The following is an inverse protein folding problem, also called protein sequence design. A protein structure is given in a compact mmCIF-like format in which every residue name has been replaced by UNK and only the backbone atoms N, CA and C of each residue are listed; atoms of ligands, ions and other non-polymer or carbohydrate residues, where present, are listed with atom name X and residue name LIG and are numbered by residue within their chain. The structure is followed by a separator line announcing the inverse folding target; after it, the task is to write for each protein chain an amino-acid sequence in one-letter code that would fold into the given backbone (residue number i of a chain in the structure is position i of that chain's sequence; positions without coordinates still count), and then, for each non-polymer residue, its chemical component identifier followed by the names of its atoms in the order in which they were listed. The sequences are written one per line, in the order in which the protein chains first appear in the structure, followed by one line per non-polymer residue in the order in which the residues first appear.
data_IF_668693997001
#
_entry.id   IF_668693997001
#
_cell.length_a   1.000
_cell.length_b   1.000
_cell.length_c   1.000
_cell.angle_alpha   90.00
_cell.angle_beta   90.00
_cell.angle_gamma   90.00
#
_symmetry.space_group_name_H-M   'P 1'
#
loop_
_entity.id
_entity.type
_entity.pdbx_description
1 polymer ?
#
# COMPACT_ATOMS: atom_id res chain seq x y z
N UNK A 1 -2.19 -29.53 -20.88
CA UNK A 1 -2.62 -28.59 -21.60
C UNK A 1 -1.86 -27.12 -20.96
N UNK A 2 -1.81 -27.05 -19.78
CA UNK A 2 -1.37 -25.75 -19.05
C UNK A 2 0.50 -25.84 -19.00
N UNK A 3 0.83 -27.69 -19.08
CA UNK A 3 2.76 -27.73 -18.89
C UNK A 3 3.25 -27.25 -19.93
N UNK A 4 2.75 -27.69 -21.41
CA UNK A 4 3.75 -27.36 -23.02
C UNK A 4 4.04 -26.33 -23.27
N UNK A 5 3.42 -24.80 -22.41
CA UNK A 5 3.93 -23.11 -22.60
C UNK A 5 4.18 -22.53 -21.84
N UNK A 6 4.87 -23.48 -20.93
CA UNK A 6 5.64 -22.77 -19.60
C UNK A 6 6.95 -21.91 -20.08
N UNK A 7 7.40 -21.51 -21.28
CA UNK A 7 8.46 -21.03 -22.40
C UNK A 7 7.83 -19.40 -22.59
N UNK A 8 6.40 -19.61 -22.72
CA UNK A 8 5.67 -18.41 -23.26
C UNK A 8 5.23 -17.41 -22.12
N UNK A 9 5.63 -17.48 -20.48
CA UNK A 9 5.32 -17.16 -19.49
C UNK A 9 6.42 -15.99 -19.47
N UNK A 10 5.44 -14.36 -19.57
CA UNK A 10 6.10 -12.96 -19.67
C UNK A 10 5.91 -12.88 -18.16
N UNK A 11 6.82 -11.77 -17.36
CA UNK A 11 6.64 -11.25 -16.11
C UNK A 11 5.85 -10.04 -16.18
N UNK A 12 4.83 -9.35 -15.20
CA UNK A 12 3.83 -8.51 -15.43
C UNK A 12 4.96 -7.34 -15.80
N UNK A 13 4.45 -6.51 -15.90
CA UNK A 13 5.04 -5.81 -16.75
C UNK A 13 5.14 -4.19 -16.85
N UNK A 14 3.53 -4.15 -16.02
CA UNK A 14 2.84 -2.99 -15.43
C UNK A 14 2.08 -3.19 -14.22
N UNK A 15 2.36 -1.81 -13.15
CA UNK A 15 2.59 -2.18 -11.98
C UNK A 15 1.82 -0.58 -11.68
N UNK A 16 1.59 -0.37 -10.15
CA UNK A 16 1.57 0.67 -9.39
C UNK A 16 2.61 0.54 -8.18
N UNK A 17 3.39 1.97 -8.22
CA UNK A 17 4.01 2.46 -7.13
C UNK A 17 3.38 3.38 -5.82
N UNK A 18 3.48 3.49 -4.81
CA UNK A 18 3.26 4.54 -3.97
C UNK A 18 4.29 4.70 -2.87
N UNK A 19 4.13 5.75 -2.26
CA UNK A 19 4.75 6.42 -0.82
C UNK A 19 4.08 7.25 -0.37
N UNK A 20 3.77 6.66 1.12
CA UNK A 20 3.00 7.64 2.02
C UNK A 20 4.33 8.90 2.66
N UNK A 21 3.72 10.22 2.69
CA UNK A 21 4.18 11.16 3.75
C UNK A 21 3.61 10.90 5.04
N UNK A 22 4.15 11.28 6.03
CA UNK A 22 3.52 11.20 7.10
C UNK A 22 3.72 12.73 8.07
N UNK A 23 2.93 13.07 9.21
CA UNK A 23 3.56 13.89 10.59
C UNK A 23 3.72 13.43 11.68
N UNK A 24 4.56 13.76 12.66
CA UNK A 24 4.08 12.96 13.76
C UNK A 24 3.23 13.99 14.79
N UNK A 25 2.29 13.45 15.17
CA UNK A 25 1.38 14.06 16.42
C UNK A 25 1.73 13.48 17.92
N UNK A 26 2.02 14.77 18.46
CA UNK A 26 2.41 14.53 19.69
C UNK A 26 1.13 13.71 20.62
N UNK A 27 1.74 12.78 21.32
CA UNK A 27 0.78 12.58 22.57
C UNK A 27 0.89 12.49 23.64
N UNK A 28 2.46 12.73 23.91
CA UNK A 28 3.11 12.37 25.57
C UNK A 28 4.32 13.46 25.40
N UNK A 29 4.58 14.72 26.31
CA UNK A 29 6.05 15.49 26.25
C UNK A 29 6.12 15.59 27.78
N UNK A 30 7.29 15.43 28.23
CA UNK A 30 7.56 15.34 29.16
C UNK A 30 9.16 16.27 28.92
N UNK A 31 9.55 17.24 29.62
CA UNK A 31 11.03 17.97 29.63
C UNK A 31 11.34 18.24 31.06
N UNK A 32 12.83 17.60 30.62
CA UNK A 32 13.88 17.77 32.26
C UNK A 32 13.08 16.98 33.55
N UNK A 33 12.45 16.00 33.06
CA UNK A 33 11.90 15.12 34.47
C UNK A 33 13.13 14.68 34.92
N UNK A 34 13.02 15.09 36.44
CA UNK A 34 14.05 14.78 37.00
C UNK A 34 13.96 13.04 37.76
N UNK A 35 14.98 12.17 37.46
CA UNK A 35 15.23 10.84 37.61
C UNK A 35 16.56 10.83 38.66
N UNK A 36 16.27 9.74 39.49
CA UNK A 36 18.18 9.10 40.05
C UNK A 36 18.08 7.86 39.55
N UNK A 37 19.65 7.81 38.50
CA UNK A 37 19.83 6.58 38.09
C UNK A 37 21.47 6.21 38.53
N UNK A 38 21.42 5.61 39.62
CA UNK A 38 22.53 5.11 40.40
C UNK A 38 23.06 6.30 41.10
N UNK A 39 22.19 7.01 41.51
CA UNK A 39 22.48 8.00 42.81
C UNK A 39 22.42 9.08 41.93
N UNK A 40 22.45 9.25 40.54
CA UNK A 40 23.17 10.88 39.80
C UNK A 40 21.42 11.22 39.28
N UNK A 41 21.64 12.60 39.50
CA UNK A 41 20.76 13.10 39.35
C UNK A 41 20.33 13.56 37.74
N UNK A 42 19.87 12.82 36.93
CA UNK A 42 19.52 12.60 35.47
C UNK A 42 18.20 13.79 34.98
N UNK A 43 18.25 14.79 34.36
CA UNK A 43 17.13 15.69 33.35
C UNK A 43 17.11 14.85 31.92
N UNK A 44 15.81 14.17 31.95
CA UNK A 44 15.36 13.38 30.95
C UNK A 44 14.09 14.18 30.00
N UNK A 45 14.45 14.50 29.32
CA UNK A 45 13.34 14.77 27.82
C UNK A 45 12.83 13.76 27.28
N UNK A 46 11.26 13.68 27.35
CA UNK A 46 10.86 12.22 26.65
C UNK A 46 9.09 13.10 25.79
N UNK A 47 9.83 12.32 24.49
CA UNK A 47 8.45 12.86 23.16
C UNK A 47 7.64 11.33 22.86
N UNK A 48 6.57 11.08 23.02
CA UNK A 48 5.96 10.27 22.39
C UNK A 48 4.83 10.72 21.67
N UNK A 49 5.38 9.90 20.30
CA UNK A 49 4.30 10.96 18.62
C UNK A 49 3.75 9.50 18.46
N UNK A 50 2.91 9.45 17.50
CA UNK A 50 1.74 8.46 16.57
C UNK A 50 1.79 9.18 15.35
N UNK A 51 2.51 8.50 14.21
CA UNK A 51 2.77 9.19 12.73
C UNK A 51 1.05 8.65 12.35
N UNK A 52 0.94 9.85 11.88
CA UNK A 52 -0.28 10.16 10.95
C UNK A 52 -0.75 10.27 8.88
N UNK A 53 -0.69 9.70 8.44
CA UNK A 53 -0.80 9.77 6.93
C UNK A 53 -0.95 11.02 6.63
N UNK A 54 -0.02 12.18 6.44
CA UNK A 54 -0.11 13.52 5.32
C UNK A 54 -0.51 13.43 3.95
N UNK A 55 -0.04 12.58 3.28
CA UNK A 55 -0.30 12.42 1.76
C UNK A 55 0.20 10.90 1.53
N UNK A 56 -0.26 10.62 0.03
CA UNK A 56 0.08 9.63 -0.78
C UNK A 56 0.40 9.93 -2.38
N UNK A 57 1.55 9.85 -2.81
CA UNK A 57 1.82 9.62 -3.98
C UNK A 57 1.72 8.66 -4.60
N UNK A 58 1.71 8.34 -5.47
CA UNK A 58 1.67 6.82 -6.71
C UNK A 58 2.09 7.33 -8.23
N UNK A 59 2.80 6.39 -8.85
CA UNK A 59 2.87 6.50 -10.06
C UNK A 59 2.28 4.83 -10.49
N UNK A 60 1.65 5.06 -11.76
CA UNK A 60 1.06 3.91 -12.39
C UNK A 60 1.89 4.27 -13.97
N UNK A 61 2.79 3.18 -13.68
CA UNK A 61 3.23 2.40 -14.49
C UNK A 61 2.78 1.62 -15.45
N UNK A 62 1.78 2.16 -16.78
CA UNK A 62 1.20 1.32 -18.23
C UNK A 62 1.69 0.99 -19.43
N UNK A 63 1.30 0.64 -20.16
CA UNK A 63 2.14 -0.24 -21.24
C UNK A 63 2.57 1.34 -22.25
N UNK A 64 1.54 2.28 -22.22
CA UNK A 64 1.83 3.64 -22.98
C UNK A 64 2.24 4.79 -22.22
N UNK A 65 1.73 5.23 -20.99
CA UNK A 65 2.26 6.55 -20.19
C UNK A 65 2.86 5.91 -18.65
N UNK A 66 3.47 6.98 -18.04
CA UNK A 66 3.44 7.19 -16.54
C UNK A 66 2.48 8.07 -16.30
N UNK A 67 1.87 7.43 -15.27
CA UNK A 67 0.89 8.44 -14.58
C UNK A 67 1.47 8.88 -13.45
N UNK A 68 1.62 9.92 -12.73
CA UNK A 68 1.29 10.49 -11.41
C UNK A 68 -0.40 11.01 -11.11
N UNK A 69 -0.55 10.62 -9.50
CA UNK A 69 -1.56 10.83 -9.01
C UNK A 69 -0.96 10.81 -7.18
N UNK A 70 -1.78 12.13 -6.90
CA UNK A 70 -1.51 12.23 -5.31
C UNK A 70 -2.57 13.03 -4.66
N UNK A 71 -2.36 12.34 -3.28
CA UNK A 71 -3.91 12.80 -2.68
C UNK A 71 -3.21 13.20 -0.76
N UNK A 72 -3.45 13.79 -0.70
CA UNK A 72 -3.67 14.63 0.75
C UNK A 72 -4.54 14.88 2.12
N UNK A 73 -4.28 15.17 3.09
CA UNK A 73 -5.23 15.19 4.26
C UNK A 73 -5.98 16.62 4.02
N UNK A 74 -6.03 17.04 3.11
CA UNK A 74 -7.08 18.04 2.87
C UNK A 74 -8.21 18.05 1.91
N UNK A 75 -7.86 16.88 1.12
CA UNK A 75 -9.33 16.04 0.75
C UNK A 75 -9.99 14.92 2.26
N UNK A 76 -11.06 15.19 1.92
CA UNK A 76 -11.88 14.37 3.12
C UNK A 76 -11.75 12.83 2.63
N UNK A 77 -11.52 11.93 3.44
CA UNK A 77 -10.90 10.37 3.13
C UNK A 77 -10.08 10.40 1.82
N UNK A 78 -8.95 11.07 2.05
CA UNK A 78 -8.07 10.71 0.86
C UNK A 78 -7.61 9.54 0.73
N UNK A 79 -7.64 8.63 1.74
CA UNK A 79 -6.95 6.82 1.46
C UNK A 79 -8.11 6.15 0.47
N UNK A 80 -9.35 6.49 1.07
CA UNK A 80 -10.31 5.91 0.36
C UNK A 80 -10.56 5.87 -0.91
N UNK A 81 -10.46 7.70 -1.42
CA UNK A 81 -10.15 7.96 -2.71
C UNK A 81 -9.05 7.70 -3.58
N UNK A 82 -8.12 7.67 -2.97
CA UNK A 82 -6.93 6.95 -3.42
C UNK A 82 -6.77 5.58 -3.65
N UNK A 83 -7.42 4.70 -2.91
CA UNK A 83 -7.49 3.07 -3.05
C UNK A 83 -8.15 2.97 -4.10
N UNK A 84 -9.54 4.06 -4.53
CA UNK A 84 -10.62 3.66 -5.69
C UNK A 84 -9.94 4.09 -7.10
N UNK A 85 -8.96 5.30 -6.87
CA UNK A 85 -7.93 5.38 -8.12
C UNK A 85 -7.12 4.32 -8.61
N UNK A 86 -6.88 3.60 -7.18
CA UNK A 86 -5.99 2.65 -7.42
C UNK A 86 -6.62 1.46 -8.09
N UNK A 87 -7.80 0.82 -7.56
CA UNK A 87 -8.55 -0.01 -8.36
C UNK A 87 -8.89 0.75 -9.77
N UNK A 88 -9.11 1.95 -10.32
CA UNK A 88 -9.83 2.12 -11.21
C UNK A 88 -8.51 2.29 -12.19
N UNK A 89 -7.28 2.59 -12.10
CA UNK A 89 -6.01 2.36 -12.97
C UNK A 89 -5.50 1.11 -13.15
N UNK A 90 -5.85 -0.02 -11.95
CA UNK A 90 -5.84 -1.94 -12.18
C UNK A 90 -6.64 -2.09 -13.57
N UNK A 91 -7.83 -1.80 -13.32
CA UNK A 91 -8.48 -2.07 -14.97
C UNK A 91 -7.73 -2.02 -15.75
N UNK A 92 -7.45 -0.79 -15.96
CA UNK A 92 -6.15 -0.68 -17.37
C UNK A 92 -5.04 -1.60 -17.34
N UNK A 93 -4.18 -1.41 -16.01
CA UNK A 93 -3.35 -2.52 -16.17
C UNK A 93 -3.69 -3.90 -16.13
N UNK A 94 -4.73 -4.69 -15.67
CA UNK A 94 -5.21 -5.66 -16.23
C UNK A 94 -5.31 -5.98 -17.94
N UNK A 95 -5.86 -5.17 -17.85
CA UNK A 95 -5.67 -5.33 -19.73
C UNK A 95 -3.88 -4.88 -20.19
N UNK A 96 -3.56 -4.25 -20.23
CA UNK A 96 -1.93 -3.58 -20.59
C UNK A 96 -1.57 -4.77 -20.29
N UNK A 97 -1.24 -5.72 -19.16
CA UNK A 97 -0.74 -7.18 -18.91
C UNK A 97 -1.16 -8.46 -19.48
N UNK A 98 -2.02 -8.44 -20.04
CA UNK A 98 -2.76 -9.63 -20.99
C UNK A 98 -1.48 -9.74 -21.84
N UNK A 99 -1.63 -11.43 -22.36
CA UNK A 99 -0.95 -12.44 -23.24
C UNK A 99 -1.70 -11.21 -24.53
N UNK A 100 -0.71 -11.75 -25.67
CA UNK A 100 -0.90 -11.12 -27.26
C UNK A 100 -2.04 -12.33 -27.52
N UNK A 101 -1.58 -13.60 -27.03
CA UNK A 101 -2.52 -14.80 -27.07
C UNK A 101 -4.00 -14.55 -26.01
N UNK A 102 -4.67 -15.03 -26.40
CA UNK A 102 -6.23 -14.96 -25.45
C UNK A 102 -6.57 -16.02 -25.09
N UNK A 103 -5.67 -17.02 -25.54
CA UNK A 103 -5.69 -18.76 -24.82
C UNK A 103 -4.91 -18.95 -24.20
N UNK A 104 -3.82 -17.57 -23.39
CA UNK A 104 -3.49 -17.87 -22.41
C UNK A 104 -3.87 -17.11 -21.45
N UNK A 105 -4.68 -17.69 -19.73
CA UNK A 105 -4.95 -17.20 -19.29
C UNK A 105 -3.78 -16.03 -18.27
N UNK A 106 -4.47 -14.81 -17.89
CA UNK A 106 -3.41 -13.82 -17.11
C UNK A 106 -4.41 -13.23 -15.84
N UNK A 107 -4.43 -14.37 -14.72
CA UNK A 107 -5.47 -14.17 -13.39
C UNK A 107 -4.31 -13.56 -12.38
N UNK A 108 -3.14 -13.15 -12.66
CA UNK A 108 -2.63 -12.25 -11.61
C UNK A 108 -2.50 -11.11 -11.25
N UNK A 109 -2.84 -10.76 -9.54
CA UNK A 109 -2.88 -9.55 -9.48
C UNK A 109 -2.14 -8.52 -9.74
N UNK A 110 -2.32 -7.21 -9.65
CA UNK A 110 -1.60 -5.67 -10.29
C UNK A 110 -1.08 -5.42 -8.99
N UNK A 111 0.39 -5.65 -9.13
CA UNK A 111 1.30 -5.67 -8.22
C UNK A 111 1.22 -3.68 -7.81
N UNK A 112 1.15 -3.53 -6.40
CA UNK A 112 1.08 -2.18 -5.92
C UNK A 112 2.06 -2.35 -4.76
N UNK A 113 3.45 -1.26 -5.20
CA UNK A 113 4.67 -1.04 -4.49
C UNK A 113 4.70 -0.40 -3.60
N UNK A 114 5.22 0.12 -2.24
CA UNK A 114 5.36 0.54 -1.57
C UNK A 114 6.88 0.88 -1.29
N UNK A 115 6.93 1.89 -1.09
CA UNK A 115 8.39 2.29 -1.02
C UNK A 115 9.02 2.14 0.58
N UNK A 116 8.40 2.36 1.35
CA UNK A 116 8.73 1.95 2.72
C UNK A 116 8.42 0.50 3.64
N UNK A 117 8.47 -0.06 4.71
CA UNK A 117 8.30 -1.15 4.65
C UNK A 117 6.44 -1.35 4.72
N UNK A 118 6.62 -2.69 4.12
CA UNK A 118 5.24 -3.15 3.90
C UNK A 118 4.44 -3.14 5.46
N UNK A 119 5.41 -3.54 6.47
CA UNK A 119 4.54 -3.21 8.09
C UNK A 119 3.92 -1.70 8.40
N UNK A 120 4.98 -0.65 7.91
CA UNK A 120 4.91 0.82 8.46
C UNK A 120 3.26 1.50 7.57
N UNK A 121 3.41 0.40 6.15
CA UNK A 121 2.40 1.59 5.51
C UNK A 121 1.23 1.33 5.85
N UNK A 122 1.12 -0.51 5.82
CA UNK A 122 0.00 -0.89 6.12
C UNK A 122 -0.83 -0.80 7.52
N UNK A 123 -0.09 -0.27 8.17
CA UNK A 123 -0.42 0.40 9.61
C UNK A 123 -1.44 1.48 9.33
N UNK A 124 -1.52 2.44 8.31
CA UNK A 124 -2.36 3.61 7.77
C UNK A 124 -3.61 2.97 7.32
N UNK A 125 -3.49 1.55 5.80
CA UNK A 125 -4.33 1.52 4.93
C UNK A 125 -5.35 -0.02 5.49
N UNK A 126 -5.11 -0.45 6.70
CA UNK A 126 -5.35 -1.82 6.44
C UNK A 126 -6.44 -1.80 6.93
N UNK A 127 -7.12 -0.69 7.57
CA UNK A 127 -8.37 -0.50 7.52
C UNK A 127 -9.27 -0.09 6.74
N UNK A 128 -9.07 0.26 5.50
CA UNK A 128 -9.80 0.74 4.23
C UNK A 128 -10.03 -0.64 3.22
N UNK A 129 -8.92 -1.47 3.56
CA UNK A 129 -8.38 -2.78 2.98
C UNK A 129 -9.95 -3.77 2.69
N UNK A 130 -11.27 -3.37 3.72
CA UNK A 130 -12.27 -3.79 3.64
C UNK A 130 -13.44 -3.18 3.82
N UNK A 131 -14.40 -3.10 2.63
CA UNK A 131 -15.37 -1.71 2.63
C UNK A 131 -16.79 -2.90 1.82
N UNK A 132 -17.40 -2.50 1.39
CA UNK A 132 -18.90 -2.94 0.94
C UNK A 132 -18.63 -3.51 -0.54
N UNK A 133 -17.25 -2.25 -1.24
CA UNK A 133 -16.73 -2.50 -2.85
C UNK A 133 -15.55 -3.42 -2.66
N UNK A 134 -14.54 -3.59 -1.51
CA UNK A 134 -13.88 -4.37 -2.20
C UNK A 134 -12.94 -5.11 -0.58
N UNK A 135 -12.44 -6.36 -0.26
CA UNK A 135 -12.24 -6.74 0.21
C UNK A 135 -10.86 -7.37 0.58
N UNK A 136 -9.90 -7.78 1.63
CA UNK A 136 -9.10 -8.50 1.67
C UNK A 136 -9.16 -9.86 1.38
N UNK A 137 -8.40 -10.43 0.69
CA UNK A 137 -8.62 -11.95 0.17
C UNK A 137 -7.76 -12.83 0.63
N UNK A 138 -6.32 -12.44 0.79
CA UNK A 138 -5.49 -13.21 1.01
C UNK A 138 -4.37 -12.31 1.74
N UNK A 139 -3.51 -12.65 2.75
CA UNK A 139 -2.36 -12.21 3.59
C UNK A 139 -1.22 -13.45 3.29
N UNK A 140 0.31 -12.59 3.22
CA UNK A 140 1.16 -13.43 3.40
C UNK A 140 1.96 -12.15 4.58
N UNK A 141 2.34 -13.43 5.73
CA UNK A 141 3.36 -13.10 7.00
C UNK A 141 2.14 -12.88 8.28
N UNK A 142 2.29 -12.48 9.35
CA UNK A 142 1.66 -11.74 10.58
C UNK A 142 1.54 -10.24 10.59
N UNK A 143 0.60 -10.09 11.78
CA UNK A 143 0.46 -8.94 11.33
C UNK A 143 2.03 -7.89 11.86
N UNK A 144 2.17 -8.77 13.01
CA UNK A 144 3.99 -8.02 12.88
C UNK A 144 5.07 -7.62 11.87
N UNK A 145 4.76 -8.93 10.74
CA UNK A 145 5.57 -8.88 9.96
C UNK A 145 4.71 -9.58 8.68
N UNK A 146 4.00 -8.14 8.29
CA UNK A 146 3.11 -8.32 6.99
C UNK A 146 4.28 -8.14 5.84
N UNK A 147 4.36 -8.62 4.90
CA UNK A 147 4.64 -8.93 3.97
C UNK A 147 3.83 -8.54 2.37
N UNK A 148 3.08 -9.38 2.27
CA UNK A 148 2.15 -9.17 0.56
C UNK A 148 0.68 -9.31 1.68
N UNK A 149 -0.48 -8.38 0.92
CA UNK A 149 -1.91 -8.15 1.59
C UNK A 149 -2.69 -8.74 -0.21
N UNK A 150 -3.18 -9.29 -0.52
CA UNK A 150 -4.79 -9.30 -1.16
C UNK A 150 -5.82 -8.89 -1.19
N UNK A 151 -6.51 -7.99 -2.31
CA UNK A 151 -7.44 -6.86 -1.86
C UNK A 151 -8.28 -7.01 -3.31
N UNK A 152 -9.29 -7.78 -3.42
CA UNK A 152 -9.99 -7.80 -4.67
C UNK A 152 -11.09 -7.07 -4.05
N UNK A 153 -11.47 -6.66 -5.26
CA UNK A 153 -12.78 -5.50 -6.08
C UNK A 153 -14.11 -6.75 -6.32
N UNK A 154 -14.90 -6.15 -5.79
CA UNK A 154 -16.03 -7.45 -5.54
C UNK A 154 -17.10 -7.28 -7.21
N UNK A 155 -17.16 -5.99 -7.72
CA UNK A 155 -17.81 -6.13 -8.79
C UNK A 155 -17.03 -5.80 -9.83
N UNK A 156 -15.59 -5.86 -9.87
CA UNK A 156 -14.97 -5.44 -11.20
C UNK A 156 -14.28 -7.19 -11.35
N UNK A 157 -13.93 -7.65 -9.89
CA UNK A 157 -13.17 -8.78 -10.13
C UNK A 157 -11.43 -8.57 -9.94
N UNK A 158 -11.08 -7.05 -10.10
CA UNK A 158 -9.81 -6.48 -10.44
C UNK A 158 -9.37 -6.97 -8.57
N UNK A 159 -7.32 -7.57 -8.65
CA UNK A 159 -6.91 -7.95 -7.80
C UNK A 159 -5.99 -6.78 -7.28
N UNK A 160 -5.92 -6.01 -6.05
CA UNK A 160 -4.16 -5.62 -6.29
C UNK A 160 -3.53 -6.60 -4.87
#
# INVERSE_FOLDING_TARGET
MAYERLDEFKPTRYFITYDFKTVPRIINQGYGSKSVVNGIDVHNSQQHTVLEPLSVASTIKSKSVIKKIYFDLRQESFIEKWLEQMFEEAKQLKEDNQYDDPEIPYDISIPVIGYNSAHFDMVFVIRYLTNPLWHITSYLGDFTHIKRVEVKHKITGVTL
#
